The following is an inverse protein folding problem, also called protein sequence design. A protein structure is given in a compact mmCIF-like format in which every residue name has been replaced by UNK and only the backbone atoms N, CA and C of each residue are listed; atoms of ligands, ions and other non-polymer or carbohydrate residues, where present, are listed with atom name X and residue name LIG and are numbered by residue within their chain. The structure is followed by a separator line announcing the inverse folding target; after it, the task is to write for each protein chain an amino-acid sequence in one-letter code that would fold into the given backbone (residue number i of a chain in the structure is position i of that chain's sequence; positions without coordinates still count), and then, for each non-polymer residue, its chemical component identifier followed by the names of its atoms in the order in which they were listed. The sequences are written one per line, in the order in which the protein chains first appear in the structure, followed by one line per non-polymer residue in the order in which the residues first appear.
data_IF_786780814992
#
_entry.id   IF_786780814992
#
_cell.length_a   1.000
_cell.length_b   1.000
_cell.length_c   1.000
_cell.angle_alpha   90.00
_cell.angle_beta   90.00
_cell.angle_gamma   90.00
#
_symmetry.space_group_name_H-M   'P 1'
#
loop_
_entity.id
_entity.type
_entity.pdbx_description
1 polymer ?
#
# COMPACT_ATOMS: atom_id res chain seq x y z
N UNK A 1 -2.55 12.38 13.79
CA UNK A 1 -2.28 11.10 14.15
C UNK A 1 -3.12 9.85 14.30
N UNK A 2 -2.78 8.93 13.24
CA UNK A 2 -3.75 7.81 13.13
C UNK A 2 -3.58 6.94 14.49
N UNK A 3 -5.06 6.37 15.37
CA UNK A 3 -5.24 5.31 16.49
C UNK A 3 -4.46 4.17 15.85
N UNK A 4 -4.50 3.36 16.27
CA UNK A 4 -3.47 1.65 15.61
C UNK A 4 -3.16 1.03 17.01
N UNK A 5 -2.79 0.08 16.51
CA UNK A 5 -2.69 -0.95 17.99
C UNK A 5 -1.54 -2.24 17.36
N UNK A 6 -1.51 -3.14 18.37
CA UNK A 6 -0.13 -3.67 17.85
C UNK A 6 -1.01 -4.86 16.11
N UNK A 7 -1.86 -5.19 16.39
CA UNK A 7 -2.84 -5.86 15.31
C UNK A 7 -3.08 -5.25 14.13
N UNK A 8 -3.31 -3.85 14.16
CA UNK A 8 -3.12 -2.65 13.28
C UNK A 8 -1.80 -2.77 12.67
N UNK A 9 -0.70 -2.98 13.58
CA UNK A 9 0.83 -3.01 12.29
C UNK A 9 0.88 -4.46 12.36
N UNK A 10 0.42 -5.43 12.97
CA UNK A 10 0.41 -7.06 12.44
C UNK A 10 0.14 -7.23 10.98
N UNK A 11 -1.14 -6.86 10.76
CA UNK A 11 -1.93 -6.44 9.31
C UNK A 11 -1.53 -5.68 8.06
N UNK A 12 -1.14 -4.63 8.84
CA UNK A 12 -0.40 -3.45 7.85
C UNK A 12 0.89 -4.18 7.17
N UNK A 13 2.18 -4.92 7.98
CA UNK A 13 2.71 -5.98 7.92
C UNK A 13 2.53 -6.81 6.82
N UNK A 14 1.89 -7.94 7.15
CA UNK A 14 1.22 -8.72 6.85
C UNK A 14 0.60 -8.22 4.92
N UNK A 15 0.17 -7.50 4.99
CA UNK A 15 -0.40 -6.60 3.65
C UNK A 15 1.02 -6.16 2.77
N UNK A 16 2.06 -5.21 3.40
CA UNK A 16 2.65 -5.13 2.71
C UNK A 16 3.70 -6.22 1.88
N UNK A 17 3.52 -7.03 2.66
CA UNK A 17 4.58 -8.26 2.63
C UNK A 17 3.88 -9.13 1.18
N UNK A 18 2.62 -9.22 1.57
CA UNK A 18 1.55 -10.33 0.28
C UNK A 18 1.43 -8.99 -0.91
N UNK A 19 2.05 -7.66 -0.86
CA UNK A 19 1.51 -6.56 -1.80
C UNK A 19 2.83 -6.55 -2.53
N UNK A 20 4.07 -6.53 -1.94
CA UNK A 20 5.11 -5.72 -2.30
C UNK A 20 6.99 -6.38 -1.88
N UNK A 21 6.46 -8.04 -1.62
CA UNK A 21 7.81 -8.32 -1.07
C UNK A 21 8.73 -8.50 -2.04
N UNK A 22 7.89 -8.67 -3.54
CA UNK A 22 8.84 -8.94 -4.58
C UNK A 22 9.92 -7.16 -5.28
N UNK A 23 8.78 -6.80 -4.58
CA UNK A 23 9.65 -5.01 -5.26
C UNK A 23 10.39 -4.57 -4.88
N UNK A 24 11.58 -5.21 -3.52
CA UNK A 24 12.75 -4.41 -2.86
C UNK A 24 11.48 -3.94 -1.44
N UNK A 25 12.99 -2.94 -0.48
CA UNK A 25 12.59 -2.46 0.52
C UNK A 25 11.60 -0.72 -0.31
N UNK A 26 12.48 -0.54 -1.10
CA UNK A 26 12.02 0.63 -1.49
C UNK A 26 10.19 0.73 -1.93
N UNK A 27 10.32 -0.67 -2.34
CA UNK A 27 8.73 -1.01 -2.84
C UNK A 27 7.66 -1.37 -1.59
N UNK A 28 8.20 -1.96 -0.66
CA UNK A 28 7.58 -2.44 0.39
C UNK A 28 7.64 -1.22 1.33
N UNK A 29 8.48 -0.35 1.30
CA UNK A 29 8.34 1.19 1.84
C UNK A 29 6.92 1.82 1.36
N UNK A 30 7.21 1.82 0.32
CA UNK A 30 5.94 2.82 -0.60
C UNK A 30 4.65 2.23 -0.74
N UNK A 31 4.51 0.57 -1.04
CA UNK A 31 3.17 0.75 -0.40
C UNK A 31 2.63 0.84 0.88
N UNK A 32 3.63 0.53 2.36
CA UNK A 32 2.91 0.98 3.67
C UNK A 32 3.09 2.50 3.61
N UNK A 33 3.45 3.16 3.19
CA UNK A 33 2.76 4.89 2.76
C UNK A 33 1.77 5.43 2.32
N UNK A 34 1.58 4.26 1.17
CA UNK A 34 0.47 4.48 0.61
C UNK A 34 -1.25 3.86 1.68
N UNK A 35 -0.96 2.87 2.23
CA UNK A 35 -1.59 2.51 3.05
C UNK A 35 -1.78 3.74 4.49
N UNK A 36 -0.83 4.11 5.13
CA UNK A 36 -0.97 5.05 5.74
C UNK A 36 -1.55 6.50 5.40
N UNK A 37 -1.22 7.00 4.43
CA UNK A 37 -1.84 8.15 3.47
C UNK A 37 -2.93 8.46 3.28
N UNK A 38 -3.65 6.67 2.53
CA UNK A 38 -4.85 6.57 2.40
C UNK A 38 -6.12 6.66 3.84
N UNK A 39 -5.43 5.81 5.17
CA UNK A 39 -5.67 6.43 6.38
C UNK A 39 -6.17 7.62 6.55
N UNK A 40 -4.60 8.50 6.59
CA UNK A 40 -4.86 10.14 7.10
C UNK A 40 -5.87 10.33 6.35
N UNK A 41 -6.15 10.59 5.05
CA UNK A 41 -7.00 10.99 3.98
C UNK A 41 -8.49 10.68 4.18
N UNK A 42 -8.67 9.38 4.03
CA UNK A 42 -9.98 9.02 3.76
C UNK A 42 -10.67 8.12 5.34
N UNK A 43 -10.00 7.62 6.46
CA UNK A 43 -10.28 7.56 7.65
C UNK A 43 -10.05 7.70 8.76
N UNK A 44 -9.20 8.97 8.98
CA UNK A 44 -8.92 9.79 9.95
C UNK A 44 -10.12 9.75 10.99
N UNK A 45 -10.77 9.72 10.79
CA UNK A 45 -12.39 10.10 11.83
C UNK A 45 -12.89 9.05 12.74
N UNK A 46 -12.32 7.54 12.49
CA UNK A 46 -13.13 6.74 12.39
C UNK A 46 -11.84 5.38 13.42
N UNK A 47 -12.42 4.69 14.52
CA UNK A 47 -11.75 4.02 15.34
C UNK A 47 -10.76 2.83 14.68
N UNK A 48 -10.72 2.73 13.98
CA UNK A 48 -9.74 1.53 12.94
C UNK A 48 -9.23 2.18 11.90
N UNK A 49 -8.86 3.43 11.49
CA UNK A 49 -8.82 3.20 10.35
C UNK A 49 -6.91 2.68 9.32
N UNK A 50 -6.69 1.95 10.33
CA UNK A 50 -5.55 0.76 9.40
C UNK A 50 -6.50 -0.42 8.66
N UNK A 51 -6.99 -0.81 9.63
CA UNK A 51 -8.29 -1.68 9.17
C UNK A 51 -8.76 -1.53 8.04
N UNK A 52 -9.78 -0.60 8.20
CA UNK A 52 -10.54 -0.20 6.87
C UNK A 52 -9.90 0.45 5.69
N UNK A 53 -8.83 0.35 5.97
CA UNK A 53 -7.90 0.70 4.42
C UNK A 53 -7.33 -0.62 3.98
N UNK A 54 -7.22 -1.44 4.78
CA UNK A 54 -6.44 -2.91 4.91
C UNK A 54 -7.33 -3.49 4.17
N UNK A 55 -8.64 -3.59 4.17
CA UNK A 55 -9.43 -4.26 4.58
C UNK A 55 -10.81 -3.84 3.53
N UNK A 56 -10.29 -2.79 3.09
CA UNK A 56 -11.62 -1.83 1.82
C UNK A 56 -11.53 -2.90 0.77
N UNK A 57 -13.16 -2.86 0.28
CA UNK A 57 -13.14 -3.67 -0.94
C UNK A 57 -12.71 -3.22 -2.23
N UNK A 58 -11.96 -4.33 -2.92
CA UNK A 58 -11.37 -4.11 -4.12
C UNK A 58 -10.25 -3.07 -3.74
N UNK A 59 -9.74 -3.58 -3.11
CA UNK A 59 -7.77 -2.49 -2.51
C UNK A 59 -7.18 -3.55 -2.62
N UNK A 60 -6.78 -4.23 -1.36
CA UNK A 60 -5.76 -5.33 -1.57
C UNK A 60 -6.60 -6.56 -1.15
N UNK A 61 -6.70 -7.21 -2.71
CA UNK A 61 -7.59 -8.30 -2.75
C UNK A 61 -6.75 -9.56 -2.12
N UNK A 62 -5.55 -9.65 -1.89
CA UNK A 62 -4.78 -10.45 -0.90
C UNK A 62 -5.29 -10.86 0.15
N UNK A 63 -5.73 -9.56 0.77
CA UNK A 63 -6.24 -9.60 2.57
C UNK A 63 -7.68 -9.72 2.47
N UNK A 64 -9.01 -9.53 1.24
CA UNK A 64 -9.94 -10.00 1.53
C UNK A 64 -11.13 -10.73 0.70
N UNK A 65 -10.19 -11.11 -0.49
CA UNK A 65 -10.71 -12.01 -1.49
C UNK A 65 -10.01 -13.47 -1.26
N UNK A 66 -10.82 -14.42 -0.73
CA UNK A 66 -10.47 -15.86 -0.43
C UNK A 66 -10.25 -16.76 -1.79
N UNK A 67 -10.55 -16.29 -3.03
CA UNK A 67 -9.73 -16.54 -4.64
C UNK A 67 -8.64 -15.83 -5.09
N UNK A 68 -8.24 -14.92 -4.35
CA UNK A 68 -6.71 -14.75 -4.18
C UNK A 68 -6.09 -15.19 -4.17
N UNK A 69 -4.58 -15.66 -5.08
CA UNK A 69 -3.74 -16.75 -4.83
C UNK A 69 -2.86 -16.47 -3.67
N UNK A 70 -2.67 -14.96 -2.74
CA UNK A 70 -2.13 -14.70 -2.12
C UNK A 70 -2.70 -14.89 -0.61
N UNK A 71 -4.19 -14.84 -0.51
CA UNK A 71 -5.20 -14.91 0.19
C UNK A 71 -5.06 -15.30 1.53
N UNK A 72 -4.11 -16.49 1.57
CA UNK A 72 -3.87 -17.63 2.70
C UNK A 72 -2.62 -17.83 3.03
N UNK A 73 -1.79 -17.22 2.01
CA UNK A 73 -0.46 -17.49 2.40
C UNK A 73 0.38 -16.49 3.55
N UNK A 74 1.41 -17.39 4.04
CA UNK A 74 1.72 -16.79 5.41
C UNK A 74 3.14 -16.94 5.04
N UNK A 75 3.96 -16.04 5.42
CA UNK A 75 5.47 -16.04 6.00
C UNK A 75 5.93 -16.69 6.60
N UNK A 76 6.91 -17.60 5.93
CA UNK A 76 7.76 -18.54 6.81
C UNK A 76 8.26 -17.98 7.96
N UNK A 77 8.64 -18.91 8.40
CA UNK A 77 9.53 -18.35 9.86
C UNK A 77 10.84 -17.83 9.56
N UNK A 78 11.43 -16.72 9.82
CA UNK A 78 12.44 -16.30 9.31
C UNK A 78 12.76 -15.39 7.72
N UNK A 79 11.41 -15.22 7.42
CA UNK A 79 11.23 -14.81 6.20
C UNK A 79 11.79 -13.17 6.70
N UNK A 80 13.03 -13.08 5.46
CA UNK A 80 13.48 -11.17 6.04
C UNK A 80 12.61 -10.37 5.21
N UNK A 81 11.72 -10.56 4.08
CA UNK A 81 10.80 -9.47 4.24
C UNK A 81 9.74 -9.06 4.99
N UNK A 82 9.15 -10.45 5.49
CA UNK A 82 8.48 -9.81 6.70
C UNK A 82 9.45 -9.15 7.75
N UNK A 83 10.52 -9.80 7.88
CA UNK A 83 10.66 -9.08 8.59
C UNK A 83 11.01 -7.54 8.96
N UNK A 84 11.46 -7.69 7.84
CA UNK A 84 11.98 -6.18 7.34
C UNK A 84 10.48 -5.39 7.80
N UNK A 85 9.25 -5.75 7.19
CA UNK A 85 7.96 -5.17 7.17
C UNK A 85 7.48 -4.87 8.32
N UNK A 86 7.94 -6.09 9.52
CA UNK A 86 7.39 -5.87 11.09
C UNK A 86 8.26 -4.71 11.68
N UNK A 87 9.42 -4.42 11.18
CA UNK A 87 10.24 -3.31 12.00
C UNK A 87 9.90 -1.69 10.84
N UNK A 88 9.81 -2.20 9.43
CA UNK A 88 9.29 -0.56 8.69
C UNK A 88 8.40 0.02 9.30
N UNK A 89 7.03 -1.02 9.48
CA UNK A 89 5.85 -0.21 9.40
C UNK A 89 5.04 0.44 10.64
N UNK A 90 6.37 0.55 11.56
CA UNK A 90 5.89 0.89 13.02
C UNK A 90 6.45 2.23 12.56
N UNK A 91 7.66 2.62 12.00
CA UNK A 91 8.70 3.32 12.09
C UNK A 91 7.74 4.55 10.83
N UNK A 92 7.04 4.01 9.69
CA UNK A 92 6.28 4.73 9.03
C UNK A 92 5.08 4.82 9.76
N UNK A 93 4.30 4.66 10.59
CA UNK A 93 3.11 5.03 11.41
C UNK A 93 3.54 6.61 12.65
N UNK A 94 4.74 6.12 12.79
CA UNK A 94 5.66 7.13 13.94
C UNK A 94 6.07 8.73 13.10
N UNK A 95 6.27 8.39 11.48
CA UNK A 95 7.22 9.32 10.49
C UNK A 95 8.83 9.30 10.74
N UNK A 96 9.09 8.52 11.88
CA UNK A 96 10.36 8.16 11.45
C UNK A 96 10.91 8.03 10.25
N UNK A 97 10.20 7.41 9.58
CA UNK A 97 10.15 6.86 8.21
C UNK A 97 9.96 7.78 7.17
N UNK A 98 10.50 8.70 6.17
CA UNK A 98 9.99 9.85 5.33
C UNK A 98 8.88 9.01 4.28
N UNK A 99 8.32 9.38 3.81
CA UNK A 99 7.32 8.97 2.81
C UNK A 99 7.90 9.12 1.39
N UNK A 100 8.23 8.46 0.44
CA UNK A 100 8.98 7.80 -0.89
C UNK A 100 7.75 8.05 -1.30
N UNK A 101 6.88 8.24 -1.24
CA UNK A 101 5.96 8.18 -2.27
C UNK A 101 5.05 9.52 -2.42
N UNK A 102 5.96 10.38 -2.03
CA UNK A 102 5.24 11.97 -1.90
C UNK A 102 3.50 12.24 -2.30
N UNK A 103 2.93 11.88 -0.90
CA UNK A 103 1.56 11.63 -0.96
C UNK A 103 1.05 10.48 -1.82
N UNK A 104 1.17 9.72 -2.37
CA UNK A 104 0.64 8.95 -3.21
C UNK A 104 -0.53 8.19 -2.05
N UNK A 105 -1.64 7.93 -3.06
CA UNK A 105 -2.68 7.46 -2.45
C UNK A 105 -3.51 6.18 -3.55
N UNK A 106 -2.30 6.31 -4.59
CA UNK A 106 -2.98 5.04 -5.58
C UNK A 106 -1.41 4.80 -6.11
N UNK A 107 -1.48 3.58 -6.35
CA UNK A 107 -0.47 2.64 -7.47
C UNK A 107 -0.68 1.66 -7.94
N UNK A 108 0.02 1.26 -9.45
CA UNK A 108 0.25 0.01 -10.28
C UNK A 108 1.42 -0.20 -10.54
N UNK A 109 1.72 -1.29 -11.24
CA UNK A 109 2.28 -1.85 -12.65
C UNK A 109 1.25 -1.43 -13.44
N UNK A 110 1.62 -0.44 -14.47
CA UNK A 110 1.16 -0.22 -15.11
C UNK A 110 1.05 -1.34 -16.24
N UNK A 111 2.32 -1.79 -16.63
CA UNK A 111 2.30 -3.32 -17.60
C UNK A 111 1.35 -3.97 -17.21
N UNK A 112 0.69 -3.98 -15.90
CA UNK A 112 -0.32 -5.43 -15.26
C UNK A 112 -1.43 -4.70 -15.27
N UNK A 113 -2.03 -3.75 -15.59
CA UNK A 113 -2.92 -2.80 -15.24
C UNK A 113 -4.15 -3.31 -16.57
N UNK A 114 -5.12 -4.23 -15.95
CA UNK A 114 -6.59 -4.21 -17.14
C UNK A 114 -7.50 -3.47 -16.28
N UNK A 115 -7.61 -2.42 -15.66
CA UNK A 115 -8.58 -1.78 -15.28
C UNK A 115 -8.50 -0.04 -16.09
N UNK A 116 -9.72 -0.34 -17.01
CA UNK A 116 -10.10 0.82 -17.91
C UNK A 116 -10.06 2.11 -17.33
N UNK A 117 -10.65 1.67 -15.67
CA UNK A 117 -10.94 2.94 -14.92
C UNK A 117 -9.49 3.87 -14.03
N UNK A 118 -8.71 2.48 -13.76
CA UNK A 118 -7.28 3.04 -13.32
C UNK A 118 -6.51 4.41 -14.33
N UNK A 119 -7.13 3.76 -15.41
CA UNK A 119 -5.86 4.42 -16.79
C UNK A 119 -6.53 5.44 -17.03
N UNK A 120 -8.44 5.33 -17.14
CA UNK A 120 -9.01 6.70 -17.44
C UNK A 120 -9.10 7.61 -16.37
N UNK A 121 -9.05 7.22 -14.83
CA UNK A 121 -9.05 8.11 -14.08
C UNK A 121 -7.91 8.85 -12.92
N UNK A 122 -7.04 7.37 -12.85
CA UNK A 122 -5.84 7.77 -12.25
C UNK A 122 -4.36 7.94 -13.16
N UNK A 123 -4.39 7.22 -14.08
CA UNK A 123 -2.51 7.00 -14.16
C UNK A 123 -3.20 8.12 -15.87
N UNK A 124 -4.34 8.84 -16.00
CA UNK A 124 -3.85 8.96 -17.57
C UNK A 124 -3.46 8.26 -18.97
N UNK A 125 -3.62 8.26 -20.16
CA UNK A 125 -3.58 7.77 -21.17
C UNK A 125 -1.71 7.83 -21.17
N UNK A 126 -1.35 8.54 -20.96
CA UNK A 126 0.60 8.65 -20.83
C UNK A 126 1.15 8.17 -19.85
N UNK A 127 0.15 7.21 -18.73
CA UNK A 127 0.86 6.92 -17.61
C UNK A 127 1.32 7.98 -16.43
N UNK A 128 0.91 9.64 -16.82
CA UNK A 128 1.78 10.81 -15.92
C UNK A 128 0.87 10.75 -14.98
N UNK A 129 -0.22 10.45 -14.92
CA UNK A 129 -1.50 11.12 -14.23
C UNK A 129 -2.31 11.95 -14.85
N UNK A 130 -3.11 12.31 -13.88
CA UNK A 130 -4.19 13.73 -14.69
C UNK A 130 -3.66 14.44 -13.47
N UNK A 131 -5.03 15.38 -13.88
CA UNK A 131 -5.14 17.02 -13.21
C UNK A 131 -5.38 16.70 -11.67
N UNK A 132 -6.38 15.87 -11.49
CA UNK A 132 -6.82 15.67 -10.32
C UNK A 132 -5.85 14.53 -9.36
N UNK A 133 -5.43 13.56 -10.12
CA UNK A 133 -4.66 12.36 -9.58
C UNK A 133 -2.97 12.24 -9.79
N UNK A 134 -2.24 13.67 -10.30
CA UNK A 134 -1.26 13.48 -10.61
C UNK A 134 0.15 12.58 -9.94
N UNK A 135 1.00 12.28 -11.15
CA UNK A 135 1.91 10.71 -10.80
C UNK A 135 3.05 11.93 -10.05
N UNK A 136 3.61 11.21 -8.74
CA UNK A 136 4.07 11.54 -7.34
C UNK A 136 5.60 11.02 -7.37
N UNK A 137 5.60 9.55 -7.77
CA UNK A 137 6.83 8.91 -8.12
C UNK A 137 6.80 7.55 -8.69
N UNK A 138 7.63 7.50 -9.15
CA UNK A 138 7.94 5.73 -9.98
C UNK A 138 8.78 4.65 -9.47
N UNK A 139 8.70 3.88 -8.38
CA UNK A 139 9.55 3.21 -7.30
C UNK A 139 9.64 1.46 -8.27
N UNK A 140 10.50 1.27 -8.63
CA UNK A 140 10.74 -0.18 -9.19
C UNK A 140 9.82 -0.06 -10.71
N UNK A 141 9.11 -0.99 -10.67
CA UNK A 141 8.07 -0.99 -11.62
C UNK A 141 6.66 -0.82 -11.39
N UNK A 142 6.71 0.21 -10.04
CA UNK A 142 5.44 0.47 -9.63
C UNK A 142 5.37 2.40 -9.63
N UNK A 143 4.16 2.71 -10.84
CA UNK A 143 3.97 3.86 -10.47
C UNK A 143 3.05 4.45 -9.54
N UNK A 144 3.31 5.58 -9.17
CA UNK A 144 2.59 5.94 -7.90
C UNK A 144 1.58 7.63 -8.00
N UNK A 145 0.46 7.53 -7.66
CA UNK A 145 -0.41 8.74 -8.02
C UNK A 145 -0.90 9.16 -6.80
N UNK A 146 -0.82 10.71 -6.53
CA UNK A 146 -1.68 11.25 -5.34
C UNK A 146 -3.41 11.30 -5.48
#
# INVERSE_FOLDING_TARGET
MLNYNQDDVNNMALCVWKEARGEGEAGMLAVANVIVNRALAWERAVSSPLHNVIYQRNQFSSMSISTDPEYNLQPQPGDAQYAYCLEMCPEVLTGESPDNTNGALYYANLSEVTSGWFRDVIAGSDGKGTADHPLTATIGKQAFYK
#
